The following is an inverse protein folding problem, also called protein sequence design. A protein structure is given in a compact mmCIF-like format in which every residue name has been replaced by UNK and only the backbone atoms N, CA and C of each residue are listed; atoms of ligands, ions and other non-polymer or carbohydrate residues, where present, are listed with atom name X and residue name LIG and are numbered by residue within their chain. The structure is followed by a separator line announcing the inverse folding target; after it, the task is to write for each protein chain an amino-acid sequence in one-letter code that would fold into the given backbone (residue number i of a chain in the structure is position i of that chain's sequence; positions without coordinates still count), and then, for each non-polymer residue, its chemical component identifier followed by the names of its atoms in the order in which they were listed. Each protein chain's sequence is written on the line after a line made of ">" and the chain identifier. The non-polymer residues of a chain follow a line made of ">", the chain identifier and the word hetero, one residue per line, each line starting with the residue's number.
data_IF_360946560574
#
_entry.id   IF_360946560574
#
_cell.length_a   1.000
_cell.length_b   1.000
_cell.length_c   1.000
_cell.angle_alpha   90.00
_cell.angle_beta   90.00
_cell.angle_gamma   90.00
#
_symmetry.space_group_name_H-M   'P 1'
#
loop_
_entity.id
_entity.type
_entity.pdbx_description
1 polymer ?
#
# COMPACT_ATOMS: atom_id res chain seq x y z
N UNK A 1 -3.85 3.30 31.29
CA UNK A 1 -3.15 2.64 31.64
C UNK A 1 -1.90 3.19 31.32
N UNK A 2 -0.55 3.48 32.08
CA UNK A 2 0.34 4.20 31.70
C UNK A 2 1.21 2.47 30.85
N UNK A 3 1.71 2.97 29.24
CA UNK A 3 2.24 2.09 28.41
C UNK A 3 3.96 1.89 29.26
N UNK A 4 4.48 0.40 29.32
CA UNK A 4 5.78 0.28 29.55
C UNK A 4 7.00 1.15 28.21
N UNK A 5 7.40 1.90 28.44
CA UNK A 5 8.51 2.44 27.69
C UNK A 5 9.19 1.50 26.92
N UNK A 6 9.63 0.03 27.22
CA UNK A 6 10.02 -1.06 26.81
C UNK A 6 9.28 -2.46 26.89
N UNK A 7 9.25 -3.39 26.05
CA UNK A 7 8.64 -5.21 25.97
C UNK A 7 9.35 -5.46 25.06
N UNK A 8 10.81 -6.10 25.75
CA UNK A 8 11.24 -7.70 25.19
C UNK A 8 11.98 -6.77 24.31
N UNK A 9 13.10 -5.72 23.79
CA UNK A 9 13.30 -5.55 23.21
C UNK A 9 12.69 -4.33 22.02
N UNK A 10 11.56 -3.70 22.31
CA UNK A 10 10.27 -2.84 21.74
C UNK A 10 10.40 -2.07 22.40
N UNK A 11 10.84 -0.33 22.12
CA UNK A 11 10.12 0.50 22.50
C UNK A 11 9.18 1.64 21.74
N UNK A 12 8.99 2.74 21.95
CA UNK A 12 8.35 3.67 21.49
C UNK A 12 6.29 2.92 21.02
N UNK A 13 6.13 2.28 22.00
CA UNK A 13 5.07 1.80 22.06
C UNK A 13 3.48 3.00 21.37
N UNK A 14 3.14 2.56 20.10
CA UNK A 14 1.69 3.50 19.79
C UNK A 14 0.74 2.32 19.75
N UNK A 15 -0.91 2.38 20.46
CA UNK A 15 -1.41 1.86 20.07
C UNK A 15 -2.40 1.96 18.70
N UNK A 16 -2.56 0.91 18.25
CA UNK A 16 -3.41 0.98 16.80
C UNK A 16 -5.11 0.70 17.34
N UNK A 17 -5.49 0.21 18.26
CA UNK A 17 -7.19 0.23 18.36
C UNK A 17 -7.37 1.23 18.58
N UNK A 18 -8.28 1.47 18.37
CA UNK A 18 -9.93 2.51 18.29
C UNK A 18 -9.88 2.45 20.20
N UNK A 19 -9.96 3.39 20.84
CA UNK A 19 -10.26 3.36 22.00
C UNK A 19 -11.76 3.10 22.02
N UNK A 20 -12.06 1.92 23.38
CA UNK A 20 -13.66 1.72 23.51
C UNK A 20 -14.18 2.81 23.32
N UNK A 21 -15.65 3.03 22.51
CA UNK A 21 -16.09 4.14 22.82
C UNK A 21 -16.97 3.94 23.91
N UNK A 22 -17.13 4.93 24.87
CA UNK A 22 -18.63 4.60 25.66
C UNK A 22 -19.96 4.40 25.56
N UNK A 23 -20.44 2.92 25.77
CA UNK A 23 -22.02 2.74 25.26
C UNK A 23 -22.22 2.04 24.04
N UNK A 24 -21.17 1.74 23.35
CA UNK A 24 -21.16 0.57 22.17
C UNK A 24 -20.37 -1.04 22.70
N UNK A 25 -20.93 -1.71 22.09
CA UNK A 25 -19.93 -3.10 22.23
C UNK A 25 -18.82 -3.07 21.07
N UNK A 26 -18.36 -1.90 21.34
CA UNK A 26 -17.42 -1.35 19.76
C UNK A 26 -16.18 -1.89 20.35
N UNK A 27 -15.16 -3.10 19.42
CA UNK A 27 -14.25 -2.91 19.26
C UNK A 27 -12.76 -3.08 20.13
N UNK A 28 -13.30 -3.25 21.47
CA UNK A 28 -12.57 -3.44 22.62
C UNK A 28 -11.63 -4.08 22.72
N UNK A 29 -10.49 -4.30 22.12
CA UNK A 29 -9.92 -6.18 21.66
C UNK A 29 -10.88 -6.85 21.20
N UNK A 30 -10.86 -7.52 19.74
CA UNK A 30 -11.39 -8.55 20.00
C UNK A 30 -11.10 -9.82 20.31
N UNK A 31 -11.78 -10.38 20.86
CA UNK A 31 -11.54 -11.51 21.99
C UNK A 31 -10.47 -12.60 20.94
N UNK A 32 -9.96 -13.25 21.81
CA UNK A 32 -8.98 -14.45 21.68
C UNK A 32 -9.15 -15.73 22.27
N UNK A 33 -10.02 -16.64 22.27
CA UNK A 33 -10.21 -17.54 23.00
C UNK A 33 -10.92 -16.71 24.33
N UNK A 34 -11.46 -16.26 24.54
CA UNK A 34 -11.74 -15.31 25.86
C UNK A 34 -10.52 -14.57 26.27
N UNK A 35 -9.95 -14.26 25.69
CA UNK A 35 -8.52 -13.43 26.11
C UNK A 35 -8.85 -11.95 25.44
N UNK A 36 -8.53 -11.04 25.90
CA UNK A 36 -8.69 -9.29 25.40
C UNK A 36 -6.99 -9.16 24.56
N UNK A 37 -7.40 -8.60 23.36
CA UNK A 37 -6.36 -8.46 22.76
C UNK A 37 -6.10 -6.87 22.73
N UNK A 38 -4.79 -6.40 22.20
CA UNK A 38 -4.49 -5.19 22.08
C UNK A 38 -3.33 -4.85 21.17
N UNK A 39 -3.27 -4.45 20.02
CA UNK A 39 -2.69 -3.99 18.69
C UNK A 39 -1.47 -2.58 19.14
N UNK A 40 -0.22 -2.64 19.28
CA UNK A 40 0.65 -1.56 19.06
C UNK A 40 1.14 -1.90 18.11
N UNK A 41 2.15 -0.26 17.88
CA UNK A 41 3.20 -0.35 16.94
C UNK A 41 4.36 -0.21 17.32
N UNK A 42 5.76 -0.98 17.16
CA UNK A 42 6.89 -0.65 18.08
C UNK A 42 7.82 -0.83 17.27
N UNK A 43 9.32 0.05 17.77
CA UNK A 43 10.50 -0.39 17.24
C UNK A 43 11.30 -1.10 17.77
N UNK A 44 12.08 -1.86 17.24
CA UNK A 44 12.70 -3.51 17.75
C UNK A 44 14.47 -2.04 17.82
N UNK A 45 14.75 -2.28 18.78
CA UNK A 45 15.95 -2.21 19.26
C UNK A 45 17.03 -2.34 18.19
N UNK A 46 18.07 -1.26 18.12
CA UNK A 46 19.58 -1.56 17.08
C UNK A 46 18.97 -2.16 15.59
N UNK A 47 17.86 -2.39 15.49
CA UNK A 47 17.31 -2.63 13.96
C UNK A 47 16.99 -1.24 13.09
N UNK A 48 15.93 -0.52 13.70
CA UNK A 48 15.69 0.72 13.29
C UNK A 48 14.23 0.46 12.49
N UNK A 49 14.27 -1.01 12.51
CA UNK A 49 12.64 -1.73 11.91
C UNK A 49 11.53 -1.12 12.99
N UNK A 50 10.07 -1.01 12.45
CA UNK A 50 9.18 -0.89 13.19
C UNK A 50 8.15 -2.05 12.80
N UNK A 51 7.30 -2.89 14.34
CA UNK A 51 6.43 -3.90 13.65
C UNK A 51 5.54 -3.68 14.66
N UNK A 52 4.18 -4.36 14.09
CA UNK A 52 2.97 -4.96 14.72
C UNK A 52 3.03 -5.94 16.10
N UNK A 53 2.94 -5.38 17.15
CA UNK A 53 2.95 -6.07 18.49
C UNK A 53 1.49 -6.41 19.06
N UNK A 54 0.93 -7.76 19.19
CA UNK A 54 -0.06 -8.49 19.89
C UNK A 54 -0.07 -8.99 21.06
N UNK A 55 -0.97 -7.76 21.87
CA UNK A 55 -0.46 -8.29 23.47
C UNK A 55 -1.90 -9.00 23.27
N UNK A 56 -1.67 -10.35 24.15
CA UNK A 56 -2.97 -10.72 24.72
C UNK A 56 -3.05 -10.79 25.87
N UNK A 57 -3.77 -10.19 27.02
CA UNK A 57 -4.17 -9.50 28.06
C UNK A 57 -4.50 -10.71 28.99
N UNK A 58 -3.53 -11.18 30.21
CA UNK A 58 -4.12 -12.01 31.44
C UNK A 58 -3.79 -13.50 31.41
N UNK A 59 -3.21 -13.87 30.19
CA UNK A 59 -2.70 -14.87 29.40
C UNK A 59 -1.51 -15.52 30.23
N UNK A 60 -1.61 -16.51 30.83
CA UNK A 60 -0.50 -17.34 31.43
C UNK A 60 -0.07 -18.61 30.51
N UNK A 61 1.50 -18.58 30.80
CA UNK A 61 1.90 -19.48 29.69
C UNK A 61 1.48 -21.10 30.41
N UNK A 62 0.90 -22.23 30.22
CA UNK A 62 1.20 -23.61 31.10
C UNK A 62 1.94 -24.56 30.69
N UNK A 63 2.03 -24.06 29.26
CA UNK A 63 3.32 -25.14 28.41
C UNK A 63 4.12 -24.50 27.50
N UNK A 64 5.86 -24.79 27.95
CA UNK A 64 6.67 -23.95 26.72
C UNK A 64 6.30 -24.28 25.89
N UNK A 65 5.73 -25.77 25.18
CA UNK A 65 5.47 -25.91 24.10
C UNK A 65 4.55 -25.19 23.03
N UNK A 66 3.72 -24.71 23.83
CA UNK A 66 2.42 -23.85 23.25
C UNK A 66 2.98 -22.31 22.48
N UNK A 67 4.22 -21.71 23.48
CA UNK A 67 4.98 -20.90 22.75
C UNK A 67 5.94 -21.27 21.51
N UNK A 68 6.39 -21.98 21.60
CA UNK A 68 7.57 -22.54 20.59
C UNK A 68 6.74 -23.26 19.67
N UNK A 69 5.70 -23.28 19.69
CA UNK A 69 4.42 -24.09 18.46
C UNK A 69 4.60 -22.41 16.95
N UNK A 70 4.52 -21.23 17.99
CA UNK A 70 4.79 -19.94 17.16
C UNK A 70 5.84 -19.57 16.48
N UNK A 71 7.10 -20.79 16.69
CA UNK A 71 8.67 -20.84 16.07
C UNK A 71 8.03 -21.00 14.89
N UNK A 72 7.49 -22.16 14.28
CA UNK A 72 7.50 -22.67 13.33
C UNK A 72 6.69 -21.78 12.25
N UNK A 73 5.72 -20.46 12.52
CA UNK A 73 5.17 -19.60 11.60
C UNK A 73 6.42 -18.52 11.05
N UNK A 74 7.42 -18.69 11.86
CA UNK A 74 8.19 -17.95 11.69
C UNK A 74 9.18 -18.26 9.94
N UNK A 75 8.83 -19.37 9.67
CA UNK A 75 9.69 -20.14 8.57
C UNK A 75 8.81 -20.17 7.78
N UNK A 76 7.30 -19.55 7.76
CA UNK A 76 6.47 -19.67 6.83
C UNK A 76 6.89 -18.03 6.01
N UNK A 77 6.55 -18.12 4.70
CA UNK A 77 6.84 -16.64 3.88
C UNK A 77 5.53 -16.99 2.68
N UNK A 78 4.61 -15.91 2.91
CA UNK A 78 3.87 -15.85 1.84
C UNK A 78 3.51 -14.64 1.44
N UNK A 79 3.17 -13.86 0.28
CA UNK A 79 2.71 -12.45 0.12
C UNK A 79 1.43 -11.93 0.58
N UNK A 80 0.59 -13.51 1.00
CA UNK A 80 -0.62 -13.20 1.53
C UNK A 80 -0.60 -13.79 2.58
N UNK A 81 0.14 -13.64 3.92
CA UNK A 81 0.41 -13.69 4.92
C UNK A 81 1.06 -12.32 6.33
N UNK A 82 1.17 -11.71 6.98
CA UNK A 82 1.40 -11.17 7.70
C UNK A 82 2.42 -11.70 8.29
N UNK A 83 3.35 -11.68 7.95
CA UNK A 83 4.81 -12.16 8.52
C UNK A 83 4.77 -12.67 10.09
N UNK A 84 5.11 -13.66 10.46
CA UNK A 84 5.54 -13.94 12.48
C UNK A 84 6.81 -13.70 12.17
N UNK A 85 6.97 -12.80 13.27
CA UNK A 85 8.70 -13.14 13.63
C UNK A 85 8.88 -13.70 15.19
N UNK A 86 8.19 -13.14 16.21
CA UNK A 86 8.65 -14.28 17.74
C UNK A 86 7.05 -14.02 18.28
N UNK A 87 7.21 -14.70 19.31
CA UNK A 87 6.32 -14.31 20.62
C UNK A 87 6.91 -14.95 22.15
N UNK A 88 6.57 -13.63 23.08
CA UNK A 88 7.36 -13.84 24.16
C UNK A 88 5.91 -13.35 25.02
N UNK A 89 6.67 -13.93 26.52
CA UNK A 89 5.90 -13.66 27.40
C UNK A 89 6.18 -12.35 28.09
N UNK A 90 5.36 -11.44 28.89
CA UNK A 90 6.09 -10.43 29.47
C UNK A 90 4.89 -9.88 31.17
N UNK A 91 5.90 -9.24 31.71
CA UNK A 91 4.73 -8.75 32.99
C UNK A 91 5.13 -7.24 32.77
N UNK A 92 5.90 -6.59 31.87
CA UNK A 92 5.96 -5.21 31.71
C UNK A 92 4.81 -4.01 31.81
N UNK A 93 3.52 -4.71 31.15
CA UNK A 93 2.36 -3.94 31.04
C UNK A 93 1.39 -4.14 32.91
N UNK A 94 2.56 -4.17 33.27
CA UNK A 94 2.01 -4.67 34.63
C UNK A 94 0.87 -6.23 35.47
N UNK A 95 0.90 -7.06 34.00
CA UNK A 95 -0.04 -8.14 34.54
C UNK A 95 0.71 -9.23 33.62
N UNK A 96 0.06 -10.48 33.53
CA UNK A 96 1.01 -11.82 32.62
C UNK A 96 -0.08 -11.47 31.62
N UNK A 97 1.12 -11.28 30.27
CA UNK A 97 0.56 -11.32 28.74
C UNK A 97 1.25 -11.71 28.18
N UNK A 98 1.08 -12.35 27.09
CA UNK A 98 2.11 -12.89 25.97
C UNK A 98 1.74 -11.58 24.41
N UNK A 99 2.76 -11.94 23.76
CA UNK A 99 2.73 -10.36 23.03
C UNK A 99 3.91 -11.19 21.99
N UNK A 100 2.78 -11.34 20.75
CA UNK A 100 3.24 -12.27 19.50
C UNK A 100 3.65 -10.46 18.49
N UNK A 101 4.94 -10.79 17.79
CA UNK A 101 5.27 -9.77 17.04
C UNK A 101 5.09 -10.24 15.60
N UNK A 102 4.38 -8.93 14.32
CA UNK A 102 4.21 -9.42 13.46
C UNK A 102 4.58 -8.21 12.79
N UNK A 103 5.23 -7.95 11.35
CA UNK A 103 5.52 -7.23 10.23
C UNK A 103 4.43 -6.33 10.05
N UNK A 104 4.91 -5.41 10.54
CA UNK A 104 3.90 -3.67 10.38
C UNK A 104 3.44 -3.67 8.78
N UNK A 105 2.27 -3.47 8.20
CA UNK A 105 1.72 -2.69 7.36
C UNK A 105 1.00 -1.55 7.72
N UNK A 106 1.54 -0.16 7.55
CA UNK A 106 0.88 0.81 7.82
C UNK A 106 -0.34 1.46 7.06
N UNK A 107 -1.41 2.19 7.37
CA UNK A 107 -2.90 2.39 7.06
C UNK A 107 -3.42 0.84 7.02
N UNK A 108 -3.05 -0.01 7.06
CA UNK A 108 -4.42 -1.30 6.95
C UNK A 108 -5.35 -1.12 7.77
N UNK A 109 -6.43 -1.71 7.25
CA UNK A 109 -7.69 -1.99 7.75
C UNK A 109 -8.41 -3.38 7.93
N UNK A 110 -9.09 -3.58 8.65
CA UNK A 110 -9.88 -4.97 8.47
C UNK A 110 -10.40 -5.01 7.40
N UNK A 111 -10.96 -6.55 6.70
CA UNK A 111 -12.06 -6.21 5.70
C UNK A 111 -13.45 -6.11 6.27
N UNK A 112 -13.39 -6.06 7.32
CA UNK A 112 -14.84 -5.66 8.28
C UNK A 112 -15.04 -3.93 8.10
N UNK A 113 -13.63 -3.65 8.67
CA UNK A 113 -13.75 -1.79 8.55
C UNK A 113 -13.72 -1.24 7.00
N UNK A 114 -13.07 -2.39 6.05
CA UNK A 114 -13.42 -2.23 4.62
C UNK A 114 -14.54 -1.74 3.72
N UNK A 115 -14.88 -3.42 4.29
CA UNK A 115 -16.49 -3.46 3.34
C UNK A 115 -17.61 -3.78 4.32
N UNK A 116 -17.83 -4.28 5.53
CA UNK A 116 -19.01 -3.94 6.28
C UNK A 116 -18.99 -3.29 7.77
N UNK A 117 -18.34 -2.35 7.71
CA UNK A 117 -18.45 -1.15 8.98
C UNK A 117 -19.81 -0.34 8.20
N UNK A 118 -20.78 0.10 8.77
CA UNK A 118 -21.31 1.75 8.48
C UNK A 118 -20.10 2.51 7.94
N UNK A 119 -19.19 2.86 8.52
CA UNK A 119 -18.54 3.85 7.97
C UNK A 119 -17.17 3.63 6.10
N UNK A 120 -18.16 2.19 6.07
CA UNK A 120 -17.11 1.88 4.99
C UNK A 120 -17.78 2.59 3.59
N UNK A 121 -18.93 3.31 4.12
CA UNK A 121 -19.49 3.72 2.83
C UNK A 121 -19.47 5.41 2.88
N UNK A 122 -18.13 5.93 3.73
CA UNK A 122 -17.86 7.42 3.34
C UNK A 122 -16.94 7.52 2.60
N UNK A 123 -16.62 8.60 1.90
CA UNK A 123 -15.23 8.96 0.87
C UNK A 123 -14.14 8.42 1.95
N UNK A 124 -13.27 8.31 0.67
CA UNK A 124 -12.09 8.34 1.95
C UNK A 124 -11.65 9.48 2.26
N UNK A 125 -10.87 10.01 3.43
CA UNK A 125 -10.74 11.47 4.06
C UNK A 125 -9.44 11.91 2.78
N UNK A 126 -10.04 13.18 2.05
CA UNK A 126 -9.25 14.20 1.47
C UNK A 126 -8.04 14.19 1.43
N UNK A 127 -7.39 13.68 2.89
CA UNK A 127 -6.24 14.10 3.09
C UNK A 127 -5.20 12.73 3.21
N UNK A 128 -6.13 11.07 3.08
CA UNK A 128 -5.40 10.15 2.78
C UNK A 128 -5.30 9.86 1.17
N UNK A 129 -4.33 10.02 1.49
CA UNK A 129 -3.65 10.18 -0.61
C UNK A 129 -4.03 9.17 -0.43
N UNK A 130 -5.09 9.25 -1.96
CA UNK A 130 -5.32 7.36 -2.55
C UNK A 130 -4.09 7.19 -3.82
N UNK A 131 -3.47 6.27 -3.38
CA UNK A 131 -2.75 5.82 -5.10
C UNK A 131 -4.09 5.79 -6.14
N UNK A 132 -4.20 7.04 -6.54
CA UNK A 132 -5.24 7.30 -7.54
C UNK A 132 -4.32 7.24 -8.49
N UNK A 133 -3.68 6.52 -9.37
CA UNK A 133 -3.30 6.23 -11.01
C UNK A 133 -4.26 6.75 -11.63
N UNK A 134 -3.72 8.23 -12.24
CA UNK A 134 -4.11 8.73 -13.64
C UNK A 134 -4.12 8.13 -14.22
N UNK A 135 -5.12 7.65 -15.03
CA UNK A 135 -5.14 7.08 -16.11
C UNK A 135 -4.40 7.84 -17.50
N UNK A 136 -3.47 8.59 -17.42
CA UNK A 136 -2.88 9.07 -18.77
C UNK A 136 -2.99 7.87 -20.07
N UNK A 137 -4.18 8.26 -20.48
CA UNK A 137 -4.54 7.86 -22.34
C UNK A 137 -3.65 8.48 -22.79
N UNK A 138 -2.20 7.68 -23.93
CA UNK A 138 -1.43 8.15 -24.49
C UNK A 138 -2.06 8.59 -25.56
N UNK A 139 -1.23 9.83 -25.95
CA UNK A 139 -1.59 10.55 -27.22
C UNK A 139 -1.49 10.25 -28.63
N UNK A 140 -2.13 9.94 -29.01
CA UNK A 140 -1.87 9.69 -30.88
C UNK A 140 -2.14 11.10 -31.39
N UNK A 141 -0.69 11.14 -32.96
CA UNK A 141 -1.20 12.89 -33.16
C UNK A 141 -2.10 13.44 -34.38
N UNK A 142 -2.03 14.71 -33.73
CA UNK A 142 -2.86 15.39 -34.97
C UNK A 142 -3.32 15.19 -36.27
N UNK A 143 -4.57 15.50 -36.73
CA UNK A 143 -4.42 16.38 -38.08
C UNK A 143 -6.09 18.06 -37.52
N UNK A 144 -5.89 18.74 -38.64
CA UNK A 144 -6.49 20.36 -38.16
C UNK A 144 -7.86 20.11 -38.38
N UNK A 145 -7.80 21.92 -36.79
CA UNK A 145 -8.74 22.91 -37.63
C UNK A 145 -10.35 22.72 -37.51
N UNK A 146 -11.54 23.98 -37.48
CA UNK A 146 -11.64 25.24 -36.61
C UNK A 146 -13.15 25.10 -35.93
N UNK A 147 -12.51 26.15 -35.06
CA UNK A 147 -13.77 27.02 -34.77
C UNK A 147 -15.02 26.28 -34.65
N UNK A 148 -16.07 26.26 -33.04
CA UNK A 148 -17.16 27.07 -33.42
C UNK A 148 -17.01 26.75 -31.27
N UNK A 149 -17.88 27.87 -30.72
CA UNK A 149 -18.32 28.39 -29.46
C UNK A 149 -19.69 27.90 -28.67
N UNK A 150 -19.70 26.98 -27.43
CA UNK A 150 -20.36 27.10 -27.07
C UNK A 150 -21.07 27.19 -25.55
N UNK A 151 -20.71 27.90 -24.58
CA UNK A 151 -21.54 27.73 -23.41
C UNK A 151 -20.97 27.16 -22.31
N UNK A 152 -20.89 27.57 -21.14
CA UNK A 152 -20.54 27.07 -19.84
C UNK A 152 -22.09 26.42 -19.05
N UNK A 153 -22.27 25.78 -18.38
CA UNK A 153 -23.03 25.60 -17.15
C UNK A 153 -23.30 25.79 -16.22
N UNK A 154 -24.24 26.59 -15.09
CA UNK A 154 -24.14 27.32 -14.45
C UNK A 154 -24.18 26.01 -13.51
N UNK A 155 -23.25 26.52 -11.77
CA UNK A 155 -23.65 25.47 -10.70
C UNK A 155 -25.09 25.57 -10.01
N UNK A 156 -25.97 25.57 -9.35
CA UNK A 156 -27.25 25.68 -8.19
C UNK A 156 -26.63 26.07 -7.06
N UNK A 157 -27.11 27.44 -6.70
CA UNK A 157 -27.00 27.66 -5.38
C UNK A 157 -27.81 26.83 -4.42
N UNK A 158 -27.69 27.26 -3.07
CA UNK A 158 -28.12 26.47 -2.05
C UNK A 158 -29.01 27.27 -1.08
N UNK A 159 -30.32 26.52 -0.53
CA UNK A 159 -30.82 27.42 0.25
C UNK A 159 -32.14 25.98 0.73
N UNK A 160 -32.18 26.48 2.22
CA UNK A 160 -32.98 25.03 3.07
C UNK A 160 -33.93 24.67 2.80
N UNK A 161 -34.76 24.11 3.83
CA UNK A 161 -35.81 23.82 4.59
C UNK A 161 -35.83 22.05 4.98
N UNK A 162 -36.81 22.46 6.53
CA UNK A 162 -36.38 20.83 7.07
C UNK A 162 -37.82 20.04 7.12
N UNK A 163 -37.72 18.91 6.47
CA UNK A 163 -39.15 18.01 6.95
C UNK A 163 -38.75 16.47 6.88
N UNK A 164 -39.30 15.76 8.07
CA UNK A 164 -38.97 14.39 8.31
C UNK A 164 -39.43 13.24 7.06
N UNK A 165 -38.66 12.58 6.86
CA UNK A 165 -39.46 11.61 6.45
C UNK A 165 -38.08 10.22 6.04
N UNK A 166 -38.75 9.19 7.07
CA UNK A 166 -38.87 7.52 6.87
C UNK A 166 -37.44 7.19 6.43
N UNK A 167 -36.01 7.07 6.78
CA UNK A 167 -35.09 6.31 7.00
C UNK A 167 -35.42 4.63 5.87
N UNK A 168 -35.18 4.95 4.78
CA UNK A 168 -35.38 3.34 4.16
C UNK A 168 -33.79 2.91 4.43
N UNK A 169 -33.76 1.66 4.67
CA UNK A 169 -32.86 0.78 5.28
C UNK A 169 -31.43 0.97 3.92
N UNK A 170 -30.48 1.40 4.40
CA UNK A 170 -29.31 1.77 3.09
C UNK A 170 -28.61 0.60 2.89
N UNK A 171 -28.99 -0.38 1.58
CA UNK A 171 -28.27 -1.10 0.96
C UNK A 171 -27.49 -1.14 0.74
N UNK A 172 -25.92 -1.65 2.11
CA UNK A 172 -24.71 -1.52 1.76
C UNK A 172 -24.35 -1.82 0.66
N UNK A 173 -23.34 -1.20 -0.41
CA UNK A 173 -23.07 -1.46 -1.82
C UNK A 173 -22.75 -2.89 -1.78
N UNK A 174 -22.94 -3.77 -3.00
CA UNK A 174 -22.95 -5.13 -2.72
C UNK A 174 -21.52 -5.14 -3.54
N UNK A 175 -20.75 -5.49 -2.78
CA UNK A 175 -19.16 -6.02 -3.00
C UNK A 175 -18.64 -6.70 -4.75
N UNK A 176 -18.46 -5.64 -5.69
CA UNK A 176 -18.17 -6.42 -6.87
C UNK A 176 -17.30 -7.89 -6.94
N UNK A 177 -17.95 -8.66 -7.77
CA UNK A 177 -17.56 -9.88 -8.23
C UNK A 177 -16.09 -10.11 -7.89
N UNK A 178 -15.24 -8.95 -9.11
CA UNK A 178 -14.08 -9.51 -9.71
C UNK A 178 -13.39 -8.82 -8.28
N UNK A 179 -13.66 -8.19 -7.22
CA UNK A 179 -12.84 -7.36 -6.00
C UNK A 179 -12.83 -9.00 -5.41
N UNK A 180 -13.61 -9.52 -4.94
CA UNK A 180 -14.52 -10.09 -4.09
C UNK A 180 -13.56 -12.35 -4.54
N UNK A 181 -13.30 -12.19 -5.83
CA UNK A 181 -12.45 -13.16 -6.30
C UNK A 181 -10.74 -12.66 -5.98
N UNK A 182 -10.86 -11.40 -6.43
CA UNK A 182 -9.17 -11.28 -6.04
C UNK A 182 -8.64 -11.43 -4.49
N UNK A 183 -9.55 -11.26 -3.87
CA UNK A 183 -9.37 -12.00 -1.95
C UNK A 183 -9.43 -13.46 -2.19
N UNK A 184 -10.13 -14.09 -2.75
CA UNK A 184 -10.67 -15.25 -2.74
C UNK A 184 -9.19 -16.02 -3.36
N UNK A 185 -8.79 -15.67 -4.19
CA UNK A 185 -7.35 -15.97 -4.80
C UNK A 185 -6.64 -16.03 -3.49
N UNK A 186 -6.29 -14.39 -3.23
CA UNK A 186 -5.27 -14.59 -2.38
C UNK A 186 -5.28 -15.48 -1.39
N UNK A 187 -6.43 -15.06 -0.59
CA UNK A 187 -6.69 -15.78 0.52
C UNK A 187 -6.12 -17.43 0.48
N UNK A 188 -6.82 -18.17 -0.77
CA UNK A 188 -6.77 -19.23 -0.42
C UNK A 188 -4.99 -19.74 -1.10
N UNK A 189 -4.36 -19.20 -1.87
CA UNK A 189 -3.06 -19.24 -2.12
C UNK A 189 -2.20 -19.04 -0.75
N UNK A 190 -2.43 -18.69 -0.04
CA UNK A 190 -2.27 -18.24 1.72
C UNK A 190 -2.18 -19.71 2.12
N UNK A 191 -3.26 -20.19 2.21
CA UNK A 191 -4.19 -21.27 2.90
C UNK A 191 -2.97 -22.54 2.60
N UNK A 192 -3.35 -22.61 0.95
CA UNK A 192 -2.02 -24.20 0.31
C UNK A 192 -1.14 -23.33 0.61
N UNK A 193 -0.43 -22.44 1.28
CA UNK A 193 1.20 -22.87 1.58
C UNK A 193 1.17 -23.33 2.87
N UNK A 194 0.28 -22.37 3.66
CA UNK A 194 0.11 -22.68 5.48
C UNK A 194 -0.36 -24.05 5.74
N UNK A 195 -1.08 -25.13 4.76
CA UNK A 195 -1.57 -26.63 4.82
C UNK A 195 -0.24 -27.10 4.21
N UNK A 196 0.33 -26.74 3.35
CA UNK A 196 1.36 -27.68 2.84
C UNK A 196 2.44 -27.47 3.86
N UNK A 197 2.64 -26.58 4.52
CA UNK A 197 3.61 -26.48 5.65
C UNK A 197 2.89 -27.26 7.57
N UNK A 198 2.55 -28.27 6.92
CA UNK A 198 1.27 -28.48 8.22
C UNK A 198 0.77 -27.79 9.31
N UNK A 199 0.42 -26.81 9.14
CA UNK A 199 -0.33 -25.83 10.10
C UNK A 199 -1.69 -25.62 9.58
N UNK A 200 -2.49 -24.44 10.60
CA UNK A 200 -3.26 -24.29 9.90
C UNK A 200 -3.52 -22.57 10.60
N UNK A 201 -4.28 -21.69 9.65
CA UNK A 201 -4.37 -20.45 10.23
C UNK A 201 -5.04 -20.47 11.36
N UNK A 202 -6.49 -20.97 11.40
CA UNK A 202 -7.24 -20.84 12.27
C UNK A 202 -8.09 -19.34 12.56
N UNK A 203 -7.79 -18.38 11.89
CA UNK A 203 -8.41 -16.83 12.24
C UNK A 203 -8.83 -16.26 11.08
N UNK A 204 -9.61 -17.34 10.07
CA UNK A 204 -10.10 -16.55 8.98
C UNK A 204 -11.16 -16.10 9.40
N UNK A 205 -11.05 -14.91 9.08
CA UNK A 205 -12.54 -13.86 9.45
C UNK A 205 -12.27 -12.89 9.32
N UNK A 206 -13.42 -11.72 8.81
CA UNK A 206 -13.76 -9.94 8.57
C UNK A 206 -12.38 -9.25 9.52
N UNK A 207 -12.40 -9.53 10.18
CA UNK A 207 -12.10 -8.64 11.35
C UNK A 207 -10.38 -8.98 11.70
N UNK A 208 -9.77 -10.03 11.03
CA UNK A 208 -8.74 -10.52 11.13
C UNK A 208 -7.78 -11.03 9.67
N UNK A 209 -8.37 -10.53 8.69
CA UNK A 209 -7.44 -10.35 7.29
C UNK A 209 -7.57 -8.58 6.82
N UNK A 210 -6.56 -8.54 6.78
CA UNK A 210 -6.32 -7.03 6.59
C UNK A 210 -6.10 -6.90 4.91
N UNK A 211 -7.01 -5.75 5.32
CA UNK A 211 -6.60 -4.70 3.57
C UNK A 211 -5.73 -3.72 3.67
N UNK A 212 -4.07 -4.22 3.07
CA UNK A 212 -3.02 -3.14 3.14
C UNK A 212 -2.45 -2.63 1.58
N UNK A 213 -3.33 -2.02 0.85
CA UNK A 213 -3.37 -1.50 -0.19
C UNK A 213 -4.66 -1.90 -1.16
N UNK A 214 -4.84 -1.42 -2.48
CA UNK A 214 -5.48 -1.49 -3.28
C UNK A 214 -6.34 -3.20 -3.87
N UNK A 215 -7.05 -3.70 -3.28
CA UNK A 215 -7.38 -5.39 -3.64
C UNK A 215 -6.06 -6.16 -2.95
N UNK A 216 -5.59 -5.80 -1.69
CA UNK A 216 -4.57 -6.47 -1.40
C UNK A 216 -4.62 -6.93 -0.24
N UNK A 217 -5.07 -8.39 0.18
CA UNK A 217 -5.24 -8.85 1.56
C UNK A 217 -3.94 -9.18 2.09
N UNK A 218 -4.20 -9.77 3.38
CA UNK A 218 -2.95 -10.47 4.09
C UNK A 218 -4.18 -11.16 5.86
N UNK A 219 -3.96 -12.15 5.93
CA UNK A 219 -4.13 -13.13 6.93
C UNK A 219 -3.51 -12.81 7.82
N UNK A 220 -4.28 -12.37 8.98
CA UNK A 220 -3.60 -11.43 10.46
C UNK A 220 -3.78 -12.82 11.72
N UNK A 221 -2.73 -12.68 12.50
CA UNK A 221 -2.99 -13.07 13.69
C UNK A 221 -2.92 -15.22 14.18
N UNK A 222 -1.74 -15.13 12.76
CA UNK A 222 -1.13 -16.56 12.68
C UNK A 222 -0.44 -16.78 13.61
N UNK A 223 -0.19 -18.18 14.17
CA UNK A 223 0.27 -18.11 15.28
C UNK A 223 -0.19 -17.93 16.64
N UNK A 224 -1.09 -17.16 17.38
CA UNK A 224 -2.28 -16.75 18.35
C UNK A 224 -2.87 -18.18 18.78
N UNK A 225 -3.87 -18.54 17.92
CA UNK A 225 -4.64 -19.65 18.40
C UNK A 225 -3.86 -21.24 18.87
N UNK A 226 -2.90 -21.32 17.97
CA UNK A 226 -1.71 -22.18 18.37
C UNK A 226 -1.68 -22.12 19.49
N UNK A 227 -0.70 -21.53 20.46
CA UNK A 227 -0.54 -21.07 21.81
C UNK A 227 -1.59 -20.90 22.63
N UNK A 228 -2.61 -20.19 22.62
CA UNK A 228 -3.37 -20.22 23.37
C UNK A 228 -4.59 -21.08 23.78
N UNK A 229 -5.27 -22.01 22.64
CA UNK A 229 -5.30 -23.36 22.80
C UNK A 229 -4.84 -24.55 22.09
N UNK A 230 -3.63 -24.48 22.94
CA UNK A 230 -2.68 -25.68 22.58
C UNK A 230 -3.09 -27.18 23.31
N UNK A 231 -3.15 -27.63 22.13
CA UNK A 231 -4.30 -29.19 22.08
C UNK A 231 -2.70 -30.11 22.21
N UNK A 232 -1.36 -30.00 22.39
CA UNK A 232 -0.19 -31.03 22.32
C UNK A 232 0.31 -31.32 20.34
N UNK A 233 -0.69 -30.06 19.71
CA UNK A 233 -0.50 -30.37 18.65
C UNK A 233 -1.24 -31.57 17.32
N UNK A 234 -2.55 -32.76 18.31
CA UNK A 234 -2.93 -33.37 17.69
C UNK A 234 -3.95 -33.36 16.29
N UNK A 235 -4.34 -31.88 16.13
CA UNK A 235 -5.91 -31.88 15.48
C UNK A 235 -4.97 -30.75 14.63
N UNK A 236 -4.23 -30.73 13.70
CA UNK A 236 -4.06 -30.05 12.56
C UNK A 236 -5.07 -30.15 11.27
N UNK A 237 -4.83 -31.69 10.73
CA UNK A 237 -6.43 -31.53 9.76
C UNK A 237 -7.80 -31.34 10.45
N UNK A 238 -7.98 -31.41 11.35
CA UNK A 238 -9.28 -30.85 11.71
C UNK A 238 -8.82 -29.31 11.41
N UNK A 239 -8.32 -28.55 12.33
CA UNK A 239 -8.01 -27.25 11.96
C UNK A 239 -7.83 -26.85 10.56
N UNK A 240 -7.16 -27.56 9.97
CA UNK A 240 -7.29 -27.20 8.07
C UNK A 240 -8.51 -27.26 7.43
N UNK A 241 -9.64 -28.05 8.27
CA UNK A 241 -11.09 -28.34 7.43
C UNK A 241 -11.85 -26.96 7.92
N UNK A 242 -11.67 -26.78 9.91
CA UNK A 242 -12.19 -25.14 10.04
C UNK A 242 -12.01 -24.70 9.49
N UNK A 243 -10.74 -23.87 8.65
CA UNK A 243 -9.91 -23.19 7.96
C UNK A 243 -10.69 -23.10 6.75
N UNK A 244 -10.99 -24.35 5.80
CA UNK A 244 -11.99 -24.23 4.85
C UNK A 244 -13.65 -23.91 5.04
N UNK A 245 -14.21 -24.06 6.18
CA UNK A 245 -15.53 -23.54 6.84
C UNK A 245 -15.13 -22.37 6.76
N UNK A 246 -14.81 -21.96 7.57
CA UNK A 246 -14.22 -20.68 7.97
C UNK A 246 -14.09 -19.37 6.70
N UNK A 247 -13.53 -19.87 5.55
CA UNK A 247 -13.18 -19.32 4.36
C UNK A 247 -14.46 -19.11 3.78
N UNK A 248 -15.27 -20.13 3.72
CA UNK A 248 -16.61 -20.19 2.98
C UNK A 248 -17.60 -19.11 3.53
N UNK A 249 -17.87 -19.19 4.93
CA UNK A 249 -18.16 -17.97 5.32
C UNK A 249 -18.15 -16.75 5.68
N UNK A 250 -16.76 -16.89 5.76
CA UNK A 250 -15.96 -15.33 4.63
C UNK A 250 -16.55 -14.73 3.80
N UNK A 251 -16.91 -15.46 2.88
CA UNK A 251 -17.11 -14.87 1.38
C UNK A 251 -18.72 -15.02 1.71
N UNK A 252 -19.00 -16.13 2.48
CA UNK A 252 -20.77 -15.46 2.62
C UNK A 252 -20.85 -14.11 3.54
N UNK A 253 -20.35 -13.73 4.24
CA UNK A 253 -20.33 -12.61 5.61
C UNK A 253 -19.99 -11.57 4.28
N UNK A 254 -18.75 -11.30 3.24
CA UNK A 254 -18.66 -10.31 1.70
C UNK A 254 -19.65 -10.63 1.20
N UNK A 255 -20.10 -11.21 0.56
CA UNK A 255 -20.67 -11.19 -1.07
C UNK A 255 -22.73 -10.83 -0.40
N UNK A 256 -22.94 -11.09 0.98
CA UNK A 256 -23.63 -10.85 1.45
C UNK A 256 -23.89 -9.71 2.06
N UNK A 257 -23.03 -8.42 2.38
CA UNK A 257 -22.56 -7.38 3.08
C UNK A 257 -22.74 -7.60 4.87
N UNK A 258 -22.79 -8.64 5.23
CA UNK A 258 -23.24 -8.84 6.87
C UNK A 258 -22.64 -10.46 7.60
N UNK A 259 -21.89 -10.09 8.30
CA UNK A 259 -21.47 -10.95 9.39
C UNK A 259 -22.49 -12.29 9.79
N UNK A 260 -23.28 -11.67 10.13
CA UNK A 260 -24.77 -12.56 10.11
C UNK A 260 -25.14 -13.41 9.31
N UNK A 261 -25.23 -13.12 8.07
CA UNK A 261 -25.40 -14.28 6.71
C UNK A 261 -25.01 -15.21 7.45
N UNK A 262 -23.95 -15.49 7.95
CA UNK A 262 -23.41 -16.66 8.03
C UNK A 262 -24.43 -17.98 8.76
N UNK A 263 -25.39 -17.09 9.80
CA UNK A 263 -26.24 -17.63 10.65
C UNK A 263 -27.40 -18.04 9.83
N UNK A 264 -27.83 -17.98 8.63
CA UNK A 264 -28.41 -18.20 7.63
C UNK A 264 -28.11 -18.96 6.24
N UNK A 265 -27.79 -19.64 6.36
CA UNK A 265 -27.34 -20.35 4.90
C UNK A 265 -27.53 -20.60 3.90
N UNK A 266 -28.64 -21.34 3.89
CA UNK A 266 -29.66 -21.61 2.65
C UNK A 266 -30.39 -19.91 2.08
N UNK A 267 -30.57 -19.18 2.76
CA UNK A 267 -30.66 -17.64 2.54
C UNK A 267 -29.64 -16.98 1.27
N UNK A 268 -28.33 -17.49 2.43
CA UNK A 268 -27.52 -16.30 1.76
C UNK A 268 -26.91 -17.03 0.86
N UNK A 269 -26.61 -18.40 0.17
CA UNK A 269 -26.55 -19.08 -0.92
C UNK A 269 -27.33 -18.82 -2.26
N UNK A 270 -28.61 -18.62 -1.99
CA UNK A 270 -29.89 -18.38 -2.37
C UNK A 270 -30.00 -17.05 -3.53
N UNK A 271 -29.07 -16.00 -2.08
CA UNK A 271 -28.60 -14.46 -2.33
C UNK A 271 -27.47 -14.56 -3.71
N UNK A 272 -26.19 -15.23 -2.89
CA UNK A 272 -25.33 -15.24 -4.02
C UNK A 272 -25.11 -15.93 -5.54
N UNK A 273 -26.68 -17.04 -5.49
CA UNK A 273 -26.90 -17.56 -6.86
C UNK A 273 -27.81 -16.15 -7.90
N UNK A 274 -28.41 -15.38 -6.89
CA UNK A 274 -28.86 -14.34 -7.85
C UNK A 274 -28.18 -13.30 -8.22
N UNK A 275 -27.00 -12.94 -7.34
CA UNK A 275 -26.17 -11.69 -7.30
C UNK A 275 -24.73 -11.98 -7.27
N UNK A 276 -24.31 -12.88 -7.92
CA UNK A 276 -23.13 -13.78 -8.26
C UNK A 276 -23.10 -14.87 -9.23
N UNK A 277 -21.52 -14.78 -9.84
CA UNK A 277 -21.57 -16.28 -10.98
C UNK A 277 -21.73 -17.62 -10.20
N UNK A 278 -22.19 -18.69 -10.94
CA UNK A 278 -22.09 -20.03 -10.96
C UNK A 278 -20.88 -20.48 -10.21
N UNK A 279 -19.85 -20.06 -10.80
CA UNK A 279 -18.29 -20.51 -10.35
C UNK A 279 -18.18 -20.01 -8.75
N UNK A 280 -18.76 -18.74 -8.82
CA UNK A 280 -18.51 -18.13 -6.85
C UNK A 280 -19.34 -19.26 -5.70
N UNK A 281 -20.62 -19.26 -6.45
CA UNK A 281 -21.45 -20.13 -5.56
C UNK A 281 -20.93 -21.69 -5.50
N UNK A 282 -20.66 -22.09 -6.78
CA UNK A 282 -19.38 -23.88 -6.85
C UNK A 282 -18.83 -24.04 -5.32
N UNK A 283 -17.52 -22.76 -5.48
CA UNK A 283 -16.87 -22.18 -4.68
C UNK A 283 -17.23 -22.30 -3.19
N UNK A 284 -17.95 -21.78 -3.05
CA UNK A 284 -18.65 -21.48 -1.45
C UNK A 284 -19.60 -23.17 -0.92
N UNK A 285 -20.34 -23.53 -1.89
CA UNK A 285 -21.09 -24.82 -1.53
C UNK A 285 -19.53 -25.62 -1.45
N UNK A 286 -18.84 -25.73 -2.36
CA UNK A 286 -17.68 -26.92 -1.85
C UNK A 286 -16.91 -26.53 -0.89
N UNK A 287 -16.71 -25.46 -0.29
CA UNK A 287 -15.92 -24.69 1.36
C UNK A 287 -17.04 -25.13 2.75
N UNK A 288 -18.66 -24.88 2.10
CA UNK A 288 -19.23 -25.56 2.89
C UNK A 288 -19.39 -26.90 3.32
N UNK A 289 -18.99 -27.56 2.41
CA UNK A 289 -19.54 -29.31 2.34
C UNK A 289 -18.71 -30.23 3.61
N UNK A 290 -19.64 -30.85 4.18
CA UNK A 290 -18.71 -31.56 5.06
C UNK A 290 -17.19 -32.24 5.21
N UNK A 291 -16.68 -31.81 6.20
CA UNK A 291 -15.51 -32.40 6.53
C UNK A 291 -14.70 -34.16 5.87
N UNK A 292 -13.77 -33.70 4.71
CA UNK A 292 -13.58 -34.97 4.44
C UNK A 292 -12.16 -35.51 3.38
N UNK A 293 -11.37 -36.13 3.65
CA UNK A 293 -10.17 -36.45 3.05
C UNK A 293 -9.98 -35.98 1.72
N UNK A 294 -10.62 -35.66 0.95
CA UNK A 294 -10.75 -35.07 -0.44
C UNK A 294 -11.15 -33.73 -0.47
N UNK A 295 -12.01 -33.01 1.10
CA UNK A 295 -11.75 -31.61 0.90
C UNK A 295 -10.41 -31.01 1.37
N UNK A 296 -9.91 -30.39 0.53
CA UNK A 296 -8.48 -29.55 -0.10
C UNK A 296 -8.28 -28.47 -0.38
N UNK A 297 -7.36 -27.47 -0.07
CA UNK A 297 -7.23 -25.95 -0.90
C UNK A 297 -6.99 -26.35 -2.25
N UNK A 298 -6.42 -27.42 -2.61
CA UNK A 298 -6.01 -27.60 -4.45
C UNK A 298 -6.97 -27.77 -4.73
N UNK A 299 -8.30 -28.28 -4.36
CA UNK A 299 -9.26 -28.69 -5.01
C UNK A 299 -10.12 -27.43 -5.35
N UNK A 300 -9.78 -26.25 -4.12
CA UNK A 300 -10.53 -24.91 -4.17
C UNK A 300 -10.02 -24.11 -4.88
N UNK A 301 -8.85 -24.75 -5.25
CA UNK A 301 -7.53 -23.86 -6.43
C UNK A 301 -8.03 -24.30 -8.27
N UNK A 302 -7.86 -25.42 -8.05
CA UNK A 302 -8.80 -26.16 -9.04
C UNK A 302 -10.06 -25.39 -9.68
N UNK A 303 -11.49 -25.51 -8.65
CA UNK A 303 -12.31 -24.81 -9.32
C UNK A 303 -12.47 -23.60 -9.37
N UNK A 304 -11.43 -22.39 -8.83
CA UNK A 304 -11.39 -21.27 -9.12
C UNK A 304 -10.14 -20.95 -10.41
N UNK A 305 -9.94 -22.21 -11.25
CA UNK A 305 -8.38 -21.81 -11.76
C UNK A 305 -8.56 -20.68 -12.98
N UNK A 306 -9.49 -20.25 -13.42
CA UNK A 306 -9.26 -19.21 -14.79
C UNK A 306 -9.45 -17.80 -13.76
N UNK A 307 -9.85 -17.49 -12.17
CA UNK A 307 -9.92 -16.52 -11.71
C UNK A 307 -8.32 -16.49 -11.17
N UNK A 308 -7.54 -17.53 -11.10
CA UNK A 308 -6.09 -17.48 -10.74
C UNK A 308 -5.18 -16.54 -11.83
N UNK A 309 -5.76 -16.86 -12.62
CA UNK A 309 -4.88 -16.50 -14.10
C UNK A 309 -5.22 -14.86 -14.01
N UNK A 310 -6.67 -14.66 -14.06
CA UNK A 310 -6.80 -13.03 -13.62
C UNK A 310 -5.98 -12.26 -12.54
N UNK A 311 -6.25 -12.60 -11.56
CA UNK A 311 -4.99 -12.21 -10.14
C UNK A 311 -3.55 -12.11 -10.82
N UNK A 312 -3.29 -13.16 -11.57
CA UNK A 312 -1.98 -13.10 -12.29
C UNK A 312 -1.61 -12.05 -12.86
N UNK A 313 -2.22 -11.57 -14.23
CA UNK A 313 -2.37 -11.09 -14.66
C UNK A 313 -2.31 -9.35 -13.83
N UNK A 314 -3.78 -9.48 -13.02
CA UNK A 314 -3.31 -8.38 -12.42
C UNK A 314 -2.33 -7.93 -11.36
N UNK A 315 -1.52 -9.06 -11.02
CA UNK A 315 -0.47 -8.36 -10.48
C UNK A 315 0.75 -8.31 -10.97
N UNK A 316 1.05 -8.59 -12.40
CA UNK A 316 2.09 -8.34 -13.39
C UNK A 316 1.76 -6.82 -13.45
N UNK A 317 0.38 -6.31 -14.01
CA UNK A 317 0.05 -4.56 -14.17
C UNK A 317 0.67 -3.91 -13.16
N UNK A 318 0.42 -4.44 -11.83
CA UNK A 318 0.69 -3.50 -10.69
C UNK A 318 2.50 -3.70 -10.22
N UNK A 319 3.47 -4.75 -11.28
CA UNK A 319 4.95 -4.79 -11.41
C UNK A 319 5.08 -4.05 -12.22
N UNK A 320 4.75 -3.85 -13.61
CA UNK A 320 4.95 -2.75 -14.90
C UNK A 320 4.49 -0.92 -14.17
N UNK A 321 3.88 -0.97 -13.59
CA UNK A 321 2.88 0.25 -12.63
C UNK A 321 4.38 0.78 -11.84
N UNK A 322 4.43 -0.24 -10.99
CA UNK A 322 5.89 -0.07 -9.87
C UNK A 322 7.14 0.07 -10.55
N UNK A 323 7.33 -0.56 -11.56
CA UNK A 323 8.42 -0.48 -12.66
C UNK A 323 8.38 1.03 -13.12
N UNK A 324 7.13 1.36 -13.72
CA UNK A 324 7.10 2.79 -14.23
C UNK A 324 7.41 3.88 -13.54
N UNK A 325 6.75 3.82 -12.26
CA UNK A 325 6.86 4.83 -11.51
C UNK A 325 8.19 4.70 -10.57
N UNK A 326 9.16 3.60 -10.63
CA UNK A 326 10.33 3.55 -10.31
C UNK A 326 11.38 4.40 -11.03
N UNK A 327 11.07 3.71 -12.46
CA UNK A 327 11.70 4.41 -13.50
C UNK A 327 11.80 5.93 -13.43
N UNK A 328 10.42 6.74 -13.21
CA UNK A 328 10.13 7.97 -13.01
C UNK A 328 10.87 8.62 -12.08
N UNK A 329 11.06 8.03 -10.86
CA UNK A 329 12.04 8.66 -9.52
C UNK A 329 13.36 8.27 -9.87
N UNK A 330 13.91 7.84 -10.49
CA UNK A 330 15.06 7.12 -11.16
C UNK A 330 16.01 8.41 -11.80
N UNK A 331 14.58 8.86 -13.04
CA UNK A 331 15.29 10.32 -13.81
C UNK A 331 15.10 11.04 -12.37
N UNK A 332 14.12 11.52 -11.90
CA UNK A 332 14.07 12.62 -10.50
C UNK A 332 15.42 12.43 -10.20
N UNK A 333 15.98 11.50 -9.50
CA UNK A 333 17.09 11.25 -8.67
C UNK A 333 18.48 11.96 -9.28
N UNK A 334 18.77 11.75 -10.79
CA UNK A 334 19.32 12.01 -11.54
C UNK A 334 19.57 13.71 -12.17
N UNK A 335 18.21 14.01 -12.37
CA UNK A 335 18.31 15.52 -12.61
C UNK A 335 18.63 16.44 -11.02
N UNK A 336 18.27 15.56 -9.84
CA UNK A 336 18.35 15.99 -8.64
C UNK A 336 20.31 16.19 -8.20
N UNK A 337 21.00 15.31 -8.91
CA UNK A 337 22.55 15.51 -8.70
C UNK A 337 23.24 16.11 -9.84
N UNK A 338 22.58 16.12 -11.12
CA UNK A 338 22.91 17.34 -11.96
C UNK A 338 22.54 19.21 -11.64
N UNK A 339 21.29 19.01 -10.89
CA UNK A 339 21.35 20.64 -10.34
C UNK A 339 22.43 20.59 -9.34
N UNK A 340 22.56 19.57 -8.36
CA UNK A 340 23.64 19.65 -6.98
C UNK A 340 24.71 19.86 -7.65
N UNK A 341 25.61 19.81 -9.26
CA UNK A 341 26.81 20.34 -9.94
C UNK A 341 26.15 21.34 -10.15
N UNK A 342 25.44 21.84 -10.42
CA UNK A 342 25.06 23.50 -11.04
C UNK A 342 25.37 23.85 -9.52
N UNK A 343 24.35 23.49 -8.45
CA UNK A 343 24.54 24.17 -7.39
C UNK A 343 26.05 24.87 -6.92
N UNK A 344 26.75 23.86 -7.05
CA UNK A 344 28.09 23.49 -6.37
C UNK A 344 29.07 24.73 -7.72
N UNK A 345 29.26 24.04 -8.96
CA UNK A 345 29.74 25.28 -10.13
C UNK A 345 28.88 26.90 -10.05
N UNK A 346 28.34 26.98 -9.96
CA UNK A 346 27.64 28.50 -10.10
C UNK A 346 27.76 29.20 -9.17
N UNK A 347 28.05 30.95 -9.31
CA UNK A 347 27.84 31.44 -8.42
C UNK A 347 28.89 31.44 -7.04
N UNK A 348 29.95 30.52 -7.45
CA UNK A 348 30.83 30.69 -6.06
C UNK A 348 31.44 31.77 -5.80
N UNK A 349 31.21 32.19 -4.21
CA UNK A 349 31.72 33.39 -3.15
C UNK A 349 33.11 34.21 -3.42
N UNK A 350 34.20 32.84 -3.80
CA UNK A 350 35.54 33.00 -3.43
C UNK A 350 35.78 33.55 -5.28
N UNK A 351 35.21 33.58 -6.05
CA UNK A 351 35.06 33.99 -7.12
C UNK A 351 34.65 35.18 -7.48
N UNK A 352 33.38 35.92 -6.85
CA UNK A 352 32.91 36.95 -7.03
C UNK A 352 33.27 38.26 -7.41
N UNK A 353 34.24 38.68 -6.96
CA UNK A 353 35.28 39.68 -7.89
C UNK A 353 36.24 39.42 -8.69
N UNK A 354 36.60 37.78 -9.32
CA UNK A 354 37.37 37.69 -11.00
C UNK A 354 36.04 37.34 -11.51
N UNK A 355 36.01 38.05 -12.64
CA UNK A 355 34.76 38.30 -13.53
C UNK A 355 35.33 37.14 -14.24
N UNK A 356 36.94 36.76 -14.57
CA UNK A 356 37.14 35.84 -15.54
C UNK A 356 36.59 34.37 -14.96
N UNK A 357 36.07 34.05 -13.27
CA UNK A 357 35.65 32.75 -13.27
C UNK A 357 34.35 32.38 -13.89
N UNK A 358 33.59 33.46 -13.82
CA UNK A 358 31.83 32.60 -14.77
C UNK A 358 32.11 33.38 -16.31
N UNK A 359 33.37 34.22 -16.50
CA UNK A 359 32.93 34.58 -17.69
C UNK A 359 33.97 33.89 -19.01
N UNK A 360 34.62 32.99 -18.61
CA UNK A 360 35.47 32.15 -19.55
C UNK A 360 35.51 30.69 -19.63
N UNK A 361 35.50 30.06 -20.45
CA UNK A 361 35.58 28.88 -21.53
C UNK A 361 33.91 27.95 -20.70
N UNK A 362 34.37 27.00 -20.19
CA UNK A 362 33.38 25.83 -20.06
C UNK A 362 32.15 26.41 -19.13
N UNK A 363 32.81 27.62 -18.20
CA UNK A 363 31.77 27.70 -16.85
C UNK A 363 30.98 29.18 -17.64
N UNK A 364 31.12 30.00 -18.38
CA UNK A 364 30.75 30.84 -19.16
C UNK A 364 29.34 29.85 -19.74
N UNK A 365 29.61 28.72 -20.67
CA UNK A 365 28.40 27.81 -21.24
C UNK A 365 27.61 27.12 -20.37
N UNK A 366 28.03 26.86 -18.96
CA UNK A 366 27.36 26.53 -17.83
C UNK A 366 26.50 27.97 -17.23
N UNK A 367 26.63 28.80 -17.17
CA UNK A 367 26.03 29.62 -16.57
C UNK A 367 24.80 30.26 -17.94
N UNK A 368 25.15 30.21 -18.73
CA UNK A 368 24.11 30.56 -19.87
C UNK A 368 23.28 29.59 -19.98
N UNK A 369 23.39 28.43 -20.24
CA UNK A 369 22.95 27.16 -20.18
C UNK A 369 21.88 27.03 -18.84
N UNK A 370 21.98 27.42 -17.33
CA UNK A 370 21.35 27.59 -16.32
C UNK A 370 20.58 28.81 -16.36
N UNK A 371 20.42 29.62 -17.49
CA UNK A 371 19.88 31.34 -17.66
C UNK A 371 18.84 30.75 -19.21
N UNK A 372 19.36 29.90 -19.61
CA UNK A 372 18.04 29.25 -20.75
C UNK A 372 17.00 28.17 -20.30
N UNK A 373 17.51 27.78 -18.97
CA UNK A 373 16.59 26.79 -18.02
C UNK A 373 15.73 27.17 -17.16
N UNK A 374 16.24 28.62 -16.22
CA UNK A 374 15.67 28.67 -15.11
C UNK A 374 15.04 30.11 -15.29
N UNK A 375 15.70 31.26 -16.58
CA UNK A 375 15.67 32.41 -16.22
C UNK A 375 14.87 33.23 -17.37
N UNK A 376 14.06 32.11 -17.69
CA UNK A 376 13.26 32.77 -19.21
C UNK A 376 12.38 33.82 -18.62
N UNK A 377 11.91 34.76 -19.56
CA UNK A 377 10.95 35.64 -19.39
C UNK A 377 10.00 35.54 -20.84
N UNK A 378 8.92 35.84 -20.46
CA UNK A 378 7.84 36.11 -21.28
C UNK A 378 7.98 37.34 -22.53
N UNK A 379 6.90 37.88 -23.39
CA UNK A 379 7.27 38.96 -24.47
C UNK A 379 7.05 40.53 -23.15
N UNK A 380 6.07 39.78 -22.47
CA UNK A 380 6.37 41.43 -21.49
C UNK A 380 7.24 41.34 -20.40
N UNK A 381 8.37 40.19 -20.51
CA UNK A 381 9.10 40.60 -19.57
C UNK A 381 9.19 39.93 -18.50
N UNK A 382 8.31 39.11 -17.80
CA UNK A 382 7.62 38.29 -16.89
C UNK A 382 8.77 37.05 -16.58
N UNK A 383 8.43 36.55 -15.63
CA UNK A 383 9.45 34.94 -15.45
C UNK A 383 8.38 33.99 -16.19
N UNK A 384 9.05 32.77 -16.60
CA UNK A 384 8.29 31.70 -17.26
C UNK A 384 8.89 30.74 -16.09
N UNK A 385 8.14 30.38 -15.54
CA UNK A 385 8.02 28.99 -14.44
C UNK A 385 7.66 27.58 -15.25
N UNK A 386 8.49 27.18 -15.96
CA UNK A 386 7.59 26.09 -16.74
C UNK A 386 8.64 24.97 -16.61
N UNK A 387 8.03 23.73 -15.61
CA UNK A 387 8.39 22.52 -15.55
C UNK A 387 9.14 21.62 -16.50
N UNK A 388 8.14 21.97 -17.74
CA UNK A 388 8.15 20.78 -19.08
C UNK A 388 9.30 21.24 -19.60
N UNK A 389 9.62 22.32 -19.90
CA UNK A 389 10.95 22.85 -20.58
C UNK A 389 11.89 22.39 -19.12
N UNK A 390 11.83 22.57 -18.37
CA UNK A 390 13.19 22.68 -17.19
C UNK A 390 13.55 21.24 -17.42
N UNK A 391 12.33 20.22 -17.10
CA UNK A 391 12.72 18.39 -16.92
C UNK A 391 13.28 18.41 -18.21
N UNK A 392 12.75 18.93 -19.72
CA UNK A 392 12.96 18.40 -20.89
C UNK A 392 14.64 18.94 -21.03
N UNK A 393 15.18 20.43 -21.17
CA UNK A 393 16.28 20.49 -20.79
C UNK A 393 17.59 19.25 -20.13
N UNK A 394 17.18 19.58 -18.84
CA UNK A 394 18.03 18.76 -18.19
C UNK A 394 17.79 17.30 -18.42
N UNK A 395 16.95 16.55 -19.04
CA UNK A 395 17.22 15.14 -19.36
C UNK A 395 17.98 15.32 -20.73
N UNK A 396 17.80 16.51 -21.84
CA UNK A 396 18.52 16.15 -22.80
C UNK A 396 20.30 16.74 -22.43
N UNK A 397 20.40 17.05 -21.58
CA UNK A 397 21.84 17.43 -20.70
C UNK A 397 22.21 16.46 -20.29
N UNK A 398 21.31 15.55 -19.61
CA UNK A 398 22.26 14.46 -18.78
C UNK A 398 22.17 13.30 -19.50
N UNK A 399 21.14 13.17 -20.30
CA UNK A 399 21.35 12.17 -21.76
C UNK A 399 22.96 12.73 -22.77
N UNK A 400 22.91 13.81 -23.12
CA UNK A 400 24.12 14.33 -23.71
C UNK A 400 24.06 14.26 -25.13
N UNK A 401 22.69 14.36 -25.44
CA UNK A 401 22.31 14.65 -27.03
C UNK A 401 23.04 15.16 -27.48
N UNK A 402 22.90 14.97 -29.19
CA UNK A 402 23.92 15.97 -30.23
C UNK A 402 22.73 17.14 -30.67
N UNK A 403 21.46 17.25 -30.04
CA UNK A 403 20.73 18.64 -30.37
C UNK A 403 21.25 19.75 -30.10
N UNK A 404 21.65 20.91 -30.79
CA UNK A 404 22.22 22.05 -30.84
C UNK A 404 20.91 22.97 -30.30
N UNK A 405 21.20 23.78 -29.49
CA UNK A 405 20.51 24.87 -29.08
C UNK A 405 21.20 26.22 -28.75
N UNK A 406 20.25 27.43 -28.98
CA UNK A 406 21.00 29.06 -29.01
C UNK A 406 21.69 29.74 -27.57
N UNK A 407 22.52 29.62 -27.15
CA UNK A 407 22.12 30.36 -25.58
C UNK A 407 22.50 31.94 -26.11
N UNK A 408 22.06 32.73 -25.54
CA UNK A 408 22.11 33.96 -25.43
C UNK A 408 22.61 34.50 -24.36
N UNK A 409 24.01 35.35 -24.29
CA UNK A 409 23.95 36.69 -23.41
C UNK A 409 23.15 37.39 -22.66
N UNK A 410 23.10 38.03 -21.50
CA UNK A 410 21.81 38.67 -20.80
C UNK A 410 21.83 40.05 -21.34
N UNK A 411 23.03 40.74 -22.18
CA UNK A 411 23.15 42.16 -22.84
C UNK A 411 22.72 41.96 -24.29
N UNK A 412 22.57 40.68 -24.62
CA UNK A 412 22.21 40.19 -26.04
C UNK A 412 23.16 40.44 -27.36
N UNK A 413 24.30 40.62 -26.81
CA UNK A 413 25.38 40.77 -27.75
C UNK A 413 25.88 39.54 -27.77
N UNK A 414 25.67 38.22 -27.50
CA UNK A 414 26.46 36.82 -27.57
C UNK A 414 26.00 36.17 -27.65
N UNK A 415 25.50 35.64 -29.21
CA UNK A 415 25.24 33.99 -29.45
C UNK A 415 25.91 32.97 -29.52
N UNK A 416 25.90 32.00 -28.79
CA UNK A 416 26.20 30.92 -28.61
C UNK A 416 25.49 29.45 -29.57
N UNK A 417 25.96 28.80 -30.06
CA UNK A 417 25.32 27.25 -30.63
C UNK A 417 26.38 26.18 -30.65
N UNK A 418 25.21 25.81 -29.22
CA UNK A 418 25.95 24.44 -28.69
C UNK A 418 25.46 23.33 -28.74
N UNK A 419 25.81 22.07 -28.06
CA UNK A 419 24.80 20.98 -28.55
C UNK A 419 25.17 20.45 -26.97
N UNK A 420 23.83 20.15 -26.28
CA UNK A 420 23.80 19.43 -25.02
C UNK A 420 24.78 18.71 -24.51
N UNK A 421 25.49 17.68 -25.71
CA UNK A 421 26.86 16.53 -25.25
C UNK A 421 27.92 17.93 -24.78
N UNK A 422 27.88 19.19 -25.58
CA UNK A 422 28.98 19.55 -25.22
C UNK A 422 28.83 20.55 -23.81
N UNK A 423 27.84 21.12 -23.32
CA UNK A 423 27.62 21.78 -22.13
C UNK A 423 27.80 20.51 -20.81
N UNK A 424 27.02 18.95 -20.68
CA UNK A 424 27.40 18.10 -20.10
C UNK A 424 28.95 18.01 -20.11
N UNK A 425 30.33 17.84 -20.87
CA UNK A 425 31.29 17.57 -20.67
C UNK A 425 31.97 19.19 -20.51
N UNK A 426 31.14 20.31 -20.12
CA UNK A 426 31.48 21.42 -19.57
C UNK A 426 31.54 21.19 -18.12
N UNK A 427 30.03 20.63 -18.01
CA UNK A 427 29.60 20.09 -16.65
C UNK A 427 30.40 19.54 -15.78
N UNK A 428 30.52 18.19 -16.24
CA UNK A 428 31.89 17.35 -15.76
C UNK A 428 32.95 17.82 -15.58
N UNK A 429 33.94 18.08 -16.31
CA UNK A 429 35.37 18.86 -16.27
C UNK A 429 34.65 20.06 -15.22
N UNK A 430 33.99 21.10 -15.13
CA UNK A 430 34.33 21.83 -14.20
C UNK A 430 33.75 21.07 -12.74
N UNK A 431 32.68 20.02 -12.74
CA UNK A 431 32.44 20.20 -11.09
C UNK A 431 33.89 18.96 -10.72
N UNK A 432 34.70 17.98 -11.78
CA UNK A 432 35.70 17.20 -11.30
C UNK A 432 36.87 18.16 -10.68
N UNK A 433 37.02 19.30 -11.81
CA UNK A 433 38.45 19.95 -11.20
C UNK A 433 38.18 20.64 -9.58
N UNK A 434 36.63 20.99 -9.60
CA UNK A 434 36.01 21.54 -8.07
C UNK A 434 36.59 20.33 -6.96
N UNK A 435 36.23 19.09 -7.50
CA UNK A 435 36.63 17.79 -6.65
C UNK A 435 38.31 17.63 -6.48
N UNK A 436 39.31 18.60 -7.23
CA UNK A 436 40.23 18.11 -7.15
C UNK A 436 41.30 19.17 -6.87
N UNK A 437 41.10 20.33 -6.71
CA UNK A 437 40.88 21.94 -5.27
C UNK A 437 40.84 21.16 -4.22
#
# INVERSE_FOLDING_TARGET
>A
MKLPDEVGGYTGLLPLDKPPSEGGSGSGGLGWAGYRGWVYKAWKEGEGRCYMLRRIEGFRLQHEAAIAAVEKWTRVRHPGLVGVREAFTTRAFGDQSVIFVYDFHPCSQTLYEAHLSPLATLPPNPWSTPLTHHAHHGGAAAHAAPYRSAARPALPSTAGGPGGGAGGAGTSPVLPERVLWSYVVQIASALKCVHNSALAVRTIDVSRILVTGKNRVRLGGAGVLDCLTWDGGQSIPAHQQDDLLSFGKLIIALACGSTSAVHNLPKSVDHISRMYSPDLKNVVLYLLSKPGPRKTIEEVLVLMGPRVVDELNSSLVAEDTIEHELMRELENGRLVRLLAKFGFINERPEFDHDPRWAETGDRYLIKLFRDYVFHQVDETGRPVTDLSHVLTALNKLDAGVDEKLMLVSRDEQSCLIVSYREIKNCVESAFADLSRS
#
